data_IF_367861580891
#
_entry.id   IF_367861580891
#
_cell.length_a   1.000
_cell.length_b   1.000
_cell.length_c   1.000
_cell.angle_alpha   90.00
_cell.angle_beta   90.00
_cell.angle_gamma   90.00
#
_symmetry.space_group_name_H-M   'P 1'
#
loop_
_entity.id
_entity.type
_entity.pdbx_description
1 polymer ?
#
# COMPACT_ATOMS: atom_id res chain seq x y z
N UNK A 1 16.50 4.19 -1.52
CA UNK A 1 16.17 3.61 -2.55
C UNK A 1 14.40 4.51 -2.94
N UNK A 2 14.10 3.81 -3.77
CA UNK A 2 12.66 4.30 -4.03
C UNK A 2 11.48 3.41 -3.93
N UNK A 3 10.23 4.13 -4.13
CA UNK A 3 8.78 4.02 -4.22
C UNK A 3 9.13 2.79 -5.34
N UNK A 4 9.35 3.50 -6.12
CA UNK A 4 9.35 3.24 -8.00
C UNK A 4 10.29 1.87 -8.26
N UNK A 5 11.35 1.48 -7.39
CA UNK A 5 12.19 0.09 -7.41
C UNK A 5 11.15 -0.39 -6.55
N UNK A 6 10.73 -0.71 -5.59
CA UNK A 6 9.86 -1.50 -4.75
C UNK A 6 8.63 -1.32 -5.73
N UNK A 7 8.19 -1.34 -6.48
CA UNK A 7 7.01 -1.50 -7.10
C UNK A 7 7.34 -2.34 -8.43
N UNK A 8 8.22 -2.00 -9.12
CA UNK A 8 9.24 -3.07 -10.05
C UNK A 8 9.34 -4.13 -9.43
N UNK A 9 9.77 -4.30 -8.25
CA UNK A 9 10.48 -5.62 -7.18
C UNK A 9 8.90 -6.26 -7.10
N UNK A 10 7.98 -5.76 -7.32
CA UNK A 10 6.86 -6.42 -7.60
C UNK A 10 6.49 -7.28 -8.51
N UNK A 11 6.73 -6.54 -9.60
CA UNK A 11 6.65 -7.58 -11.01
C UNK A 11 7.68 -8.97 -11.07
N UNK A 12 8.74 -8.69 -10.43
CA UNK A 12 9.32 -9.72 -10.31
C UNK A 12 9.03 -11.20 -9.40
N UNK A 13 8.23 -10.85 -8.54
CA UNK A 13 8.11 -12.14 -7.50
C UNK A 13 7.18 -13.30 -8.70
N UNK A 14 7.94 -14.36 -7.94
CA UNK A 14 7.34 -15.52 -8.56
C UNK A 14 5.62 -15.80 -8.90
N UNK A 15 5.26 -16.18 -10.03
CA UNK A 15 3.91 -16.60 -10.24
C UNK A 15 2.65 -15.24 -10.16
N UNK A 16 3.33 -13.67 -10.01
CA UNK A 16 2.62 -12.47 -10.07
C UNK A 16 3.29 -11.71 -10.94
N UNK A 17 2.49 -10.94 -11.37
CA UNK A 17 2.98 -9.69 -12.93
C UNK A 17 2.05 -8.16 -12.31
N UNK A 18 2.80 -7.19 -12.18
CA UNK A 18 2.18 -5.87 -11.74
C UNK A 18 1.10 -5.86 -12.71
N UNK A 19 0.22 -5.49 -12.60
CA UNK A 19 -1.25 -4.91 -13.39
C UNK A 19 -1.40 -3.48 -13.66
N UNK A 20 -1.45 -2.69 -12.35
CA UNK A 20 -1.43 -1.65 -12.46
C UNK A 20 -0.58 -0.80 -11.28
N UNK A 21 -0.32 0.21 -11.46
CA UNK A 21 0.23 0.62 -10.01
C UNK A 21 -0.29 2.55 -10.20
N UNK A 22 -0.66 3.06 -9.05
CA UNK A 22 -1.31 4.54 -8.74
C UNK A 22 -0.05 5.19 -9.05
N UNK A 23 -0.18 6.47 -9.46
CA UNK A 23 0.36 7.22 -9.20
C UNK A 23 1.35 7.47 -7.86
N UNK A 24 2.21 8.12 -7.25
CA UNK A 24 2.69 8.33 -6.18
C UNK A 24 1.96 9.53 -5.49
N UNK A 25 1.74 9.23 -4.45
CA UNK A 25 1.00 11.04 -3.80
C UNK A 25 1.68 10.83 -2.30
N UNK A 26 1.71 12.26 -2.36
CA UNK A 26 2.81 12.98 -1.06
C UNK A 26 1.85 13.35 -0.36
N UNK A 27 1.86 13.10 1.21
CA UNK A 27 1.14 13.80 2.60
C UNK A 27 2.37 14.08 3.28
N UNK A 28 2.12 15.01 3.56
CA UNK A 28 2.98 16.09 4.75
C UNK A 28 2.07 15.42 6.16
N UNK A 29 3.45 15.43 6.41
CA UNK A 29 3.61 15.01 8.46
C UNK A 29 2.30 15.61 9.14
N UNK A 30 1.59 15.46 9.45
CA UNK A 30 0.44 15.89 10.28
C UNK A 30 1.07 16.01 11.82
N UNK A 31 1.23 17.50 12.32
CA UNK A 31 1.56 18.49 13.37
C UNK A 31 3.06 18.25 13.45
N UNK A 32 3.76 17.46 12.67
CA UNK A 32 5.14 17.65 13.18
C UNK A 32 5.70 18.53 11.64
N UNK A 33 6.32 19.74 11.97
CA UNK A 33 7.03 19.98 10.44
C UNK A 33 8.38 19.03 10.01
N UNK A 34 9.29 19.27 10.89
CA UNK A 34 10.34 18.40 11.18
C UNK A 34 10.09 16.79 10.53
N UNK A 35 9.24 16.62 10.37
CA UNK A 35 9.49 15.52 9.50
C UNK A 35 9.25 14.97 8.22
N UNK A 36 10.12 13.71 7.94
CA UNK A 36 9.66 13.83 6.23
C UNK A 36 8.15 13.51 5.52
N UNK A 37 7.87 13.92 4.41
CA UNK A 37 6.64 13.87 3.84
C UNK A 37 6.65 12.36 3.53
N UNK A 38 5.32 11.53 3.72
CA UNK A 38 5.18 10.17 3.42
C UNK A 38 4.99 10.20 2.00
N UNK A 39 5.16 9.60 1.80
CA UNK A 39 4.80 9.19 -0.21
C UNK A 39 4.11 7.63 0.09
N UNK A 40 3.07 7.62 -0.77
CA UNK A 40 2.34 6.03 -0.70
C UNK A 40 1.88 6.09 -2.05
N UNK A 41 1.58 4.67 -2.66
CA UNK A 41 0.83 4.11 -3.84
C UNK A 41 0.04 2.74 -3.80
N UNK A 42 -0.55 2.73 -4.40
CA UNK A 42 -1.38 1.48 -4.62
C UNK A 42 -1.01 0.47 -5.53
N UNK A 43 -0.90 -0.05 -5.78
CA UNK A 43 -0.37 -1.56 -6.70
C UNK A 43 -1.52 -2.74 -6.71
N UNK A 44 -1.90 -2.48 -7.93
CA UNK A 44 -2.73 -4.48 -8.14
C UNK A 44 -1.50 -5.54 -8.63
N UNK A 45 -1.71 -6.63 -8.34
CA UNK A 45 -1.01 -7.42 -8.73
C UNK A 45 -2.00 -8.41 -9.21
N UNK A 46 -1.61 -9.44 -10.66
CA UNK A 46 -1.75 -10.69 -10.33
C UNK A 46 -1.31 -11.99 -10.30
N UNK A 47 -1.50 -12.68 -9.47
CA UNK A 47 -0.82 -13.56 -8.82
C UNK A 47 -1.81 -14.83 -8.24
N UNK A 48 -0.64 -15.83 -8.44
CA UNK A 48 -1.41 -17.41 -8.41
C UNK A 48 -0.51 -17.85 -6.65
N UNK A 49 0.09 -16.99 -6.27
CA UNK A 49 0.66 -17.40 -4.36
C UNK A 49 -0.95 -17.58 -3.73
N UNK A 50 -0.78 -17.92 -3.13
CA UNK A 50 -1.80 -17.99 -1.71
C UNK A 50 -1.51 -17.06 -0.94
N UNK A 51 -2.61 -16.42 0.13
CA UNK A 51 -2.58 -14.85 0.46
C UNK A 51 -1.37 -14.72 1.58
N UNK A 52 -1.14 -16.28 2.06
CA UNK A 52 0.21 -15.91 3.31
C UNK A 52 1.35 -16.46 2.20
N UNK A 53 1.82 -16.50 1.43
CA UNK A 53 2.66 -17.27 0.38
C UNK A 53 3.18 -15.47 -0.05
N UNK A 54 1.81 -14.80 -0.89
CA UNK A 54 1.86 -13.35 -1.35
C UNK A 54 2.61 -12.52 0.10
N UNK A 55 2.17 -12.62 0.97
CA UNK A 55 2.45 -11.71 2.14
C UNK A 55 3.85 -12.21 2.52
N UNK A 56 4.49 -13.20 2.33
CA UNK A 56 5.66 -13.89 2.90
C UNK A 56 6.61 -12.94 1.92
N UNK A 57 6.32 -12.89 0.44
CA UNK A 57 6.97 -12.74 -0.66
C UNK A 57 7.43 -11.01 -0.72
N UNK A 58 6.10 -10.40 -0.10
CA UNK A 58 6.26 -9.10 0.49
C UNK A 58 6.67 -8.44 1.22
N UNK A 59 6.85 -9.19 2.25
CA UNK A 59 8.38 -8.79 3.48
C UNK A 59 9.07 -8.86 2.97
N UNK A 60 9.56 -9.93 2.33
CA UNK A 60 10.91 -10.22 1.69
C UNK A 60 11.37 -8.86 0.95
N UNK A 61 10.67 -8.54 -0.34
CA UNK A 61 10.58 -7.10 -0.52
C UNK A 61 11.39 -6.16 0.39
N UNK A 62 10.03 -5.82 1.63
CA UNK A 62 10.54 -5.39 2.51
C UNK A 62 11.88 -4.95 2.90
N UNK A 63 12.51 -6.26 3.16
CA UNK A 63 13.69 -6.22 3.64
C UNK A 63 15.16 -6.02 2.96
N UNK A 64 14.39 -6.58 1.29
CA UNK A 64 15.87 -6.16 -0.10
C UNK A 64 15.61 -4.66 0.12
N UNK A 65 14.71 -3.55 0.08
CA UNK A 65 14.46 -2.59 -0.34
C UNK A 65 14.16 -1.45 0.53
N UNK A 66 13.72 -1.89 1.81
CA UNK A 66 13.72 -0.56 2.89
C UNK A 66 13.81 -1.25 4.49
N UNK A 67 13.71 -2.38 4.73
CA UNK A 67 13.72 -2.76 5.97
C UNK A 67 15.06 -2.40 6.88
N UNK A 68 16.36 -2.69 6.01
CA UNK A 68 17.55 -2.79 6.45
C UNK A 68 18.38 -1.70 6.88
N UNK A 69 18.50 -1.72 8.75
CA UNK A 69 18.79 -1.11 9.15
C UNK A 69 20.17 -0.85 9.86
N UNK A 70 20.75 -0.16 9.28
CA UNK A 70 21.76 0.40 9.83
C UNK A 70 22.23 0.13 11.40
N UNK A 71 23.23 -0.50 11.79
CA UNK A 71 23.78 -0.22 13.33
C UNK A 71 23.64 1.12 13.55
N UNK A 72 22.71 1.23 15.06
CA UNK A 72 23.06 2.34 15.40
C UNK A 72 21.52 3.20 14.93
N UNK A 73 20.75 2.80 13.79
CA UNK A 73 19.80 3.61 13.50
C UNK A 73 18.42 3.04 14.14
N UNK A 74 18.69 3.05 15.04
CA UNK A 74 17.67 2.06 15.67
C UNK A 74 16.05 3.10 15.53
N UNK A 75 16.21 4.08 15.15
CA UNK A 75 14.88 4.90 15.34
C UNK A 75 14.70 5.70 14.28
N UNK A 76 15.30 5.14 13.47
CA UNK A 76 15.21 5.48 11.35
C UNK A 76 13.82 5.35 11.25
N UNK A 77 13.20 6.01 10.10
CA UNK A 77 11.87 5.69 9.67
C UNK A 77 12.00 4.91 8.32
N UNK A 78 10.90 3.78 8.85
CA UNK A 78 11.35 2.68 7.55
C UNK A 78 10.90 3.37 6.37
N UNK A 79 11.79 2.88 5.94
CA UNK A 79 11.73 3.12 4.32
C UNK A 79 10.87 2.67 3.56
N UNK A 80 10.10 1.48 3.67
CA UNK A 80 9.60 1.00 3.21
C UNK A 80 8.35 0.21 3.74
N UNK A 81 6.93 0.52 3.59
CA UNK A 81 5.76 -0.48 4.14
C UNK A 81 5.13 -0.96 2.95
N UNK A 82 5.06 -2.47 2.91
CA UNK A 82 4.00 -2.90 2.23
C UNK A 82 2.71 -3.68 2.59
N UNK A 83 1.78 -3.24 2.65
CA UNK A 83 0.52 -3.71 3.03
C UNK A 83 -0.21 -4.16 1.52
N UNK A 84 -0.52 -5.57 2.49
CA UNK A 84 -1.71 -6.47 1.75
C UNK A 84 -3.25 -6.20 2.13
N UNK A 85 -3.88 -5.44 1.27
CA UNK A 85 -4.67 -4.48 1.69
C UNK A 85 -6.25 -5.46 1.03
N UNK A 86 -5.89 -5.87 -0.81
CA UNK A 86 -7.41 -6.95 -0.37
C UNK A 86 -6.66 -8.07 -1.39
N UNK A 87 -7.62 -9.70 -0.85
CA UNK A 87 -7.14 -10.85 -1.77
C UNK A 87 -8.21 -11.18 -2.92
N UNK A 88 -7.99 -10.79 -3.89
CA UNK A 88 -9.32 -11.05 -4.55
C UNK A 88 -10.84 -10.67 -3.86
N UNK A 89 -11.66 -11.28 -3.22
CA UNK A 89 -13.14 -11.02 -2.97
C UNK A 89 -12.88 -11.84 -1.28
N UNK A 90 -11.94 -12.40 -1.02
CA UNK A 90 -11.54 -12.96 0.20
C UNK A 90 -11.50 -12.07 1.70
N UNK A 91 -12.09 -12.55 2.64
CA UNK A 91 -12.38 -12.31 3.66
C UNK A 91 -11.11 -13.15 4.78
N UNK A 92 -10.32 -12.63 5.46
CA UNK A 92 -9.41 -13.71 5.90
C UNK A 92 -9.08 -12.50 7.46
N UNK A 93 -9.47 -13.62 8.56
CA UNK A 93 -8.49 -13.29 9.21
C UNK A 93 -8.12 -13.95 10.81
N UNK A 94 -6.90 -14.21 10.21
CA UNK A 94 -5.70 -14.89 10.16
C UNK A 94 -4.71 -14.04 11.63
N UNK A 95 -3.82 -14.78 12.06
CA UNK A 95 -2.90 -13.60 13.01
C UNK A 95 -1.94 -12.90 12.20
N UNK A 96 -1.84 -13.65 11.08
CA UNK A 96 -0.41 -12.41 10.31
C UNK A 96 -1.47 -11.45 8.84
N UNK A 97 -2.32 -12.06 8.62
CA UNK A 97 -2.86 -11.25 7.95
C UNK A 97 -4.79 -10.89 7.74
N UNK A 98 -5.31 -9.92 7.79
CA UNK A 98 -6.37 -9.88 7.76
C UNK A 98 -6.88 -8.98 6.28
N UNK A 99 -7.28 -9.37 5.38
CA UNK A 99 -7.97 -8.44 4.20
C UNK A 99 -9.56 -8.98 4.00
N UNK A 100 -10.02 -7.77 4.09
CA UNK A 100 -9.77 -6.60 4.09
C UNK A 100 -8.85 -5.91 4.94
N UNK A 101 -8.01 -4.96 4.65
CA UNK A 101 -7.05 -4.30 5.72
C UNK A 101 -7.84 -3.99 6.48
N UNK A 102 -7.43 -3.77 7.93
CA UNK A 102 -9.10 -3.06 8.69
C UNK A 102 -9.15 -1.96 8.47
N UNK A 103 -8.58 -0.95 8.53
CA UNK A 103 -8.38 0.15 7.94
C UNK A 103 -8.40 0.91 6.96
N UNK A 104 -8.46 0.20 5.75
CA UNK A 104 -8.13 1.34 4.50
C UNK A 104 -9.23 2.15 4.36
N UNK A 105 -10.43 2.09 4.68
CA UNK A 105 -11.54 2.52 4.38
C UNK A 105 -11.40 3.78 5.23
N UNK A 106 -10.88 4.09 6.06
CA UNK A 106 -10.41 4.94 7.01
C UNK A 106 -9.63 6.00 6.35
N UNK A 107 -8.50 5.39 6.11
CA UNK A 107 -6.99 6.17 4.98
C UNK A 107 -7.17 6.49 3.96
N UNK A 108 -6.94 7.79 3.97
CA UNK A 108 -7.33 8.30 2.36
C UNK A 108 -5.82 8.48 1.81
N UNK A 109 -4.52 8.42 2.26
CA UNK A 109 -3.62 7.99 1.77
C UNK A 109 -3.52 6.53 0.72
N UNK A 110 -4.51 5.47 1.59
CA UNK A 110 -4.84 4.76 0.88
C UNK A 110 -5.81 4.33 -0.06
N UNK A 111 -7.53 5.06 0.15
CA UNK A 111 -8.33 5.58 -1.01
C UNK A 111 -7.77 6.38 -1.87
N UNK A 112 -7.53 7.02 -1.90
CA UNK A 112 -7.74 7.96 -3.32
C UNK A 112 -6.23 7.80 -4.64
N UNK A 113 -5.28 6.87 -3.65
CA UNK A 113 -4.53 5.76 -4.82
C UNK A 113 -4.97 5.08 -4.97
N UNK A 114 -6.29 4.07 -4.40
CA UNK A 114 -7.23 2.97 -5.16
C UNK A 114 -7.60 3.21 -5.58
N UNK A 115 -8.68 4.50 -5.53
CA UNK A 115 -9.60 5.08 -6.68
C UNK A 115 -8.93 5.45 -8.06
N UNK A 116 -7.86 5.73 -7.81
CA UNK A 116 -6.79 5.98 -9.38
C UNK A 116 -7.11 4.80 -10.10
N UNK A 117 -6.78 3.32 -9.67
CA UNK A 117 -7.03 2.29 -10.40
C UNK A 117 -8.03 1.16 -10.15
N UNK A 118 -8.94 1.73 -9.20
CA UNK A 118 -10.14 0.84 -8.85
C UNK A 118 -11.31 1.29 -8.79
N UNK A 119 -11.43 2.56 -9.11
CA UNK A 119 -12.95 3.42 -8.38
C UNK A 119 -13.92 2.62 -8.26
N UNK A 120 -14.77 1.40 -9.21
CA UNK A 120 -15.60 1.05 -8.99
C UNK A 120 -15.25 -0.41 -8.10
N UNK A 121 -14.35 -0.55 -7.41
CA UNK A 121 -14.21 -1.42 -6.63
C UNK A 121 -15.17 -1.69 -5.50
N UNK A 122 -15.33 -2.54 -5.71
CA UNK A 122 -16.98 -2.94 -4.21
C UNK A 122 -16.09 -3.29 -2.88
N UNK A 123 -15.63 -2.56 -1.91
CA UNK A 123 -14.87 -3.26 -0.53
C UNK A 123 -16.05 -4.14 0.39
N UNK A 124 -16.22 -5.12 0.44
CA UNK A 124 -16.96 -5.72 1.91
C UNK A 124 -16.88 -4.77 2.36
N UNK A 125 -18.48 -4.96 3.07
CA UNK A 125 -18.78 -3.86 4.15
C UNK A 125 -18.68 -2.06 4.09
N UNK A 126 -18.18 -1.57 3.29
CA UNK A 126 -17.61 -0.19 2.44
C UNK A 126 -18.10 0.00 1.95
N UNK A 127 -18.77 -1.03 0.62
CA UNK A 127 -18.97 0.32 -0.35
C UNK A 127 -17.98 0.00 -1.49
N UNK A 128 -18.33 1.03 -2.55
CA UNK A 128 -17.76 1.15 -3.52
C UNK A 128 -16.13 2.25 -3.61
N UNK A 129 -15.58 1.73 -3.72
CA UNK A 129 -14.31 2.83 -3.24
C UNK A 129 -14.59 4.43 -4.00
N UNK A 130 -15.23 4.86 -4.78
CA UNK A 130 -15.38 5.97 -5.40
C UNK A 130 -16.32 7.13 -4.19
N UNK A 131 -16.98 6.22 -3.98
CA UNK A 131 -18.18 6.74 -2.78
C UNK A 131 -17.92 6.68 -1.61
N UNK A 132 -16.29 5.82 -1.22
CA UNK A 132 -15.84 6.07 0.23
C UNK A 132 -15.31 7.47 0.17
N UNK A 133 -14.72 8.02 -1.14
CA UNK A 133 -13.91 8.81 -1.45
C UNK A 133 -14.27 10.18 -1.86
N UNK A 134 -16.43 10.59 -2.03
CA UNK A 134 -16.70 11.50 -1.68
C UNK A 134 -16.99 12.16 -0.34
N UNK A 135 -16.55 11.26 0.57
CA UNK A 135 -16.94 11.44 2.32
C UNK A 135 -15.42 11.69 2.74
N UNK A 136 -14.44 11.73 2.06
CA UNK A 136 -13.09 11.73 2.73
C UNK A 136 -12.79 13.48 2.43
N UNK A 137 -11.78 14.14 3.42
CA UNK A 137 -11.09 15.14 3.24
C UNK A 137 -9.23 14.72 2.54
N UNK A 138 -9.34 14.90 1.55
CA UNK A 138 -8.24 14.96 0.71
C UNK A 138 -7.16 15.49 0.58
N UNK A 139 -7.54 16.64 1.29
CA UNK A 139 -6.86 17.82 1.24
C UNK A 139 -5.28 18.03 1.98
N UNK A 140 -4.19 18.06 1.10
CA UNK A 140 -2.78 17.74 1.40
C UNK A 140 -2.26 16.57 0.58
N UNK A 141 -3.05 15.86 -0.07
CA UNK A 141 -2.46 14.57 -0.75
C UNK A 141 -2.10 15.45 -2.39
N UNK A 142 -1.09 15.26 -2.39
CA UNK A 142 -1.10 15.31 -3.80
C UNK A 142 -0.08 14.62 -4.93
N UNK A 143 -0.62 14.26 -6.03
CA UNK A 143 0.51 13.40 -7.12
C UNK A 143 1.58 13.92 -7.39
N UNK A 144 2.69 12.92 -7.14
CA UNK A 144 3.94 13.20 -7.47
C UNK A 144 3.80 13.61 -9.37
N UNK A 145 4.38 13.74 -9.77
CA UNK A 145 4.45 13.59 -11.62
C UNK A 145 6.38 13.74 -12.08
#
# INVERSE_FOLDING_TARGET
MTLRAAIAALDQLPFTRLRIASSLYRTPPWGRQDQAEFVNAVAALETRLAPLALLDALLEVECLHGRVRLPGDRWGPRTLDLDLLLYGEHVLDLPRLRVPHPHLHERTFVVVPLAEIAAELVLPRHGMVCELLEHMDTLGLVPIR
#
